data_IF_331129885643
#
_entry.id   IF_331129885643
#
_cell.length_a   1.000
_cell.length_b   1.000
_cell.length_c   1.000
_cell.angle_alpha   90.00
_cell.angle_beta   90.00
_cell.angle_gamma   90.00
#
_symmetry.space_group_name_H-M   'P 1'
#
loop_
_entity.id
_entity.type
_entity.pdbx_description
1 polymer ?
#
# COMPACT_ATOMS: atom_id res chain seq x y z
N UNK A 1 12.96 -11.69 5.27
CA UNK A 1 13.70 -10.87 4.15
C UNK A 1 13.87 -9.78 4.25
N UNK A 2 15.05 -9.02 3.58
CA UNK A 2 14.91 -7.76 3.38
C UNK A 2 14.58 -7.17 1.92
N UNK A 3 14.61 -5.76 1.98
CA UNK A 3 14.11 -5.06 0.56
C UNK A 3 15.14 -5.06 -0.19
N UNK A 4 16.57 -5.71 0.31
CA UNK A 4 17.78 -5.82 -0.17
C UNK A 4 17.91 -7.12 -0.78
N UNK A 5 16.69 -8.10 -0.75
CA UNK A 5 16.63 -9.73 -1.25
C UNK A 5 15.94 -8.98 -2.72
N UNK A 6 15.29 -8.17 -3.11
CA UNK A 6 14.43 -7.55 -4.21
C UNK A 6 15.61 -7.84 -5.31
N UNK A 7 14.85 -8.35 -6.76
CA UNK A 7 16.11 -8.36 -7.87
C UNK A 7 15.20 -8.31 -9.28
N UNK A 8 15.33 -8.18 -10.32
CA UNK A 8 14.56 -8.55 -11.53
C UNK A 8 13.95 -9.82 -11.44
N UNK A 9 14.71 -11.02 -10.81
CA UNK A 9 14.30 -12.39 -11.03
C UNK A 9 13.22 -12.36 -9.66
N UNK A 10 13.07 -11.58 -8.87
CA UNK A 10 12.05 -11.83 -7.61
C UNK A 10 10.40 -12.18 -7.77
N UNK A 11 10.03 -13.02 -7.24
CA UNK A 11 8.90 -13.74 -7.53
C UNK A 11 8.19 -13.67 -5.94
N UNK A 12 6.95 -13.25 -5.74
CA UNK A 12 6.38 -13.31 -4.78
C UNK A 12 6.25 -15.25 -4.04
N UNK A 13 6.50 -14.74 -2.93
CA UNK A 13 6.12 -16.46 -2.38
C UNK A 13 5.92 -16.32 -0.75
N UNK A 14 5.03 -17.49 0.28
CA UNK A 14 4.64 -17.33 1.10
C UNK A 14 5.73 -16.78 2.58
N UNK A 15 5.40 -16.06 3.27
CA UNK A 15 5.92 -15.24 4.17
C UNK A 15 7.09 -14.12 3.75
N UNK A 16 6.70 -13.87 2.45
CA UNK A 16 7.60 -12.70 1.42
C UNK A 16 6.59 -11.28 1.64
N UNK A 17 6.75 -10.73 2.86
CA UNK A 17 6.06 -9.21 2.78
C UNK A 17 6.64 -7.86 2.71
N UNK A 18 6.44 -6.96 1.72
CA UNK A 18 6.73 -6.08 1.17
C UNK A 18 5.96 -4.86 0.93
N UNK A 19 6.53 -3.68 1.30
CA UNK A 19 5.13 -2.62 1.13
C UNK A 19 5.96 -1.53 0.00
N UNK A 20 5.36 -1.08 -0.74
CA UNK A 20 5.78 -0.46 -1.59
C UNK A 20 5.20 0.68 -2.18
N UNK A 21 6.06 1.85 -2.23
CA UNK A 21 4.46 3.33 -2.62
C UNK A 21 4.51 3.38 -4.17
N UNK A 22 3.33 3.68 -4.73
CA UNK A 22 2.52 4.15 -6.08
C UNK A 22 2.39 5.59 -6.05
N UNK A 23 1.97 6.22 -7.21
CA UNK A 23 1.78 7.38 -7.60
C UNK A 23 0.28 7.00 -8.89
N UNK A 24 -0.86 7.22 -8.44
CA UNK A 24 -1.64 7.33 -9.55
C UNK A 24 -1.34 8.39 -10.66
N UNK A 25 -2.36 9.22 -11.54
CA UNK A 25 -2.72 9.58 -12.43
C UNK A 25 -2.49 11.11 -12.40
N UNK A 26 -3.03 11.41 -11.30
CA UNK A 26 -3.58 12.26 -10.52
C UNK A 26 -2.43 12.76 -9.40
N UNK A 27 -1.24 12.20 -9.21
CA UNK A 27 -0.15 12.30 -8.44
C UNK A 27 -1.08 12.25 -7.05
N UNK A 28 -1.54 11.19 -6.43
CA UNK A 28 -1.80 10.41 -5.29
C UNK A 28 -1.02 9.18 -4.95
N UNK A 29 -0.85 9.39 -3.32
CA UNK A 29 0.34 8.40 -3.27
C UNK A 29 -0.51 6.82 -2.61
N UNK A 30 -0.24 5.81 -2.70
CA UNK A 30 -1.09 4.75 -2.04
C UNK A 30 0.86 4.13 -1.90
N UNK A 31 0.16 3.41 -0.29
CA UNK A 31 0.99 2.36 -0.10
C UNK A 31 0.92 0.70 -0.30
N UNK A 32 1.28 -0.20 -0.94
CA UNK A 32 0.92 -1.49 -2.06
C UNK A 32 1.85 -2.64 -0.65
N UNK A 33 0.93 -3.06 -0.03
CA UNK A 33 1.44 -4.35 0.47
C UNK A 33 1.12 -5.56 -0.38
N UNK A 34 1.79 -6.45 -0.34
CA UNK A 34 2.03 -7.49 -1.35
C UNK A 34 1.42 -8.75 -0.64
N UNK A 35 1.68 -8.83 0.45
CA UNK A 35 0.97 -9.93 1.58
C UNK A 35 1.04 -11.37 1.50
N UNK A 36 2.29 -11.42 0.88
CA UNK A 36 2.97 -12.72 0.33
C UNK A 36 2.63 -12.89 -1.12
N UNK A 37 1.66 -12.63 -1.49
CA UNK A 37 1.50 -13.28 -2.70
C UNK A 37 1.49 -12.32 -4.14
N UNK A 38 1.69 -11.20 -4.08
CA UNK A 38 1.48 -9.84 -5.01
C UNK A 38 2.74 -9.57 -5.49
N UNK A 39 2.42 -9.41 -6.95
CA UNK A 39 3.58 -9.05 -8.02
C UNK A 39 4.42 -7.69 -7.23
N UNK A 40 5.12 -7.41 -7.26
CA UNK A 40 5.30 -5.89 -8.13
C UNK A 40 6.11 -5.40 -8.93
N UNK A 41 6.24 -4.30 -8.96
CA UNK A 41 6.46 -3.55 -10.15
C UNK A 41 7.91 -4.02 -11.12
N UNK A 42 7.75 -4.14 -11.76
CA UNK A 42 9.08 -4.62 -12.60
C UNK A 42 9.97 -3.29 -12.66
N UNK A 43 9.17 -1.83 -13.17
CA UNK A 43 10.49 -1.01 -12.91
C UNK A 43 11.15 -0.87 -11.51
N UNK A 44 10.24 -1.19 -10.42
CA UNK A 44 10.77 -0.80 -9.38
C UNK A 44 11.91 -2.36 -8.89
N UNK A 45 11.79 -3.41 -9.63
CA UNK A 45 12.26 -4.69 -9.20
C UNK A 45 13.88 -4.85 -10.16
N UNK A 46 13.90 -4.02 -11.41
CA UNK A 46 14.99 -3.71 -11.81
C UNK A 46 15.98 -2.16 -11.76
N UNK A 47 15.36 -1.52 -10.82
CA UNK A 47 16.04 -0.26 -10.25
C UNK A 47 16.33 -0.43 -8.96
N UNK A 48 17.94 -0.89 -8.76
CA UNK A 48 18.59 -1.06 -7.66
C UNK A 48 18.53 0.31 -6.43
N UNK A 49 18.28 0.98 -7.04
CA UNK A 49 18.56 2.63 -6.24
C UNK A 49 17.49 2.67 -5.64
N UNK A 50 16.40 2.72 -6.30
CA UNK A 50 14.89 2.81 -6.10
C UNK A 50 14.68 1.48 -4.71
N UNK A 51 15.05 0.59 -5.14
CA UNK A 51 14.98 -0.69 -4.04
C UNK A 51 15.53 -0.21 -2.26
N UNK A 52 16.42 0.36 -2.87
CA UNK A 52 17.35 0.76 -1.67
C UNK A 52 16.57 1.61 -0.69
N UNK A 53 16.00 2.53 -1.38
CA UNK A 53 15.23 3.47 -0.82
C UNK A 53 13.67 3.38 -0.21
N UNK A 54 13.11 1.98 -0.41
CA UNK A 54 12.70 1.79 0.17
C UNK A 54 12.26 1.55 1.58
N UNK A 55 12.83 0.49 2.36
CA UNK A 55 13.03 0.80 3.61
C UNK A 55 13.19 2.27 4.36
N UNK A 56 13.84 3.26 3.66
CA UNK A 56 14.15 4.61 4.19
C UNK A 56 12.69 5.09 4.24
N UNK A 57 11.96 5.08 2.83
CA UNK A 57 11.00 5.74 2.94
C UNK A 57 9.52 5.47 3.80
N UNK A 58 9.61 4.18 4.03
CA UNK A 58 8.60 3.06 5.18
C UNK A 58 8.79 3.68 6.19
N UNK A 59 9.80 3.84 6.71
CA UNK A 59 10.90 4.26 8.27
C UNK A 59 10.20 5.83 7.89
N UNK A 60 10.75 6.62 7.37
CA UNK A 60 9.72 8.11 7.12
C UNK A 60 8.18 7.86 7.47
N UNK A 61 7.76 7.10 6.96
CA UNK A 61 5.81 7.61 6.49
C UNK A 61 5.53 6.68 7.80
N UNK A 62 5.93 5.68 8.44
CA UNK A 62 5.92 5.44 9.87
C UNK A 62 5.82 5.51 11.13
N UNK A 63 7.14 5.93 11.36
CA UNK A 63 7.87 6.10 12.28
C UNK A 63 7.88 7.88 12.34
N UNK A 64 8.67 8.21 11.22
CA UNK A 64 9.03 10.33 11.10
C UNK A 64 9.89 10.58 12.28
N UNK A 65 10.93 9.72 12.84
CA UNK A 65 12.14 10.16 13.61
C UNK A 65 13.08 9.03 12.70
N UNK A 66 13.55 9.52 11.56
CA UNK A 66 14.82 9.61 10.65
C UNK A 66 15.65 10.80 10.14
N UNK A 67 16.21 10.63 9.76
CA UNK A 67 17.31 11.91 8.98
C UNK A 67 16.13 12.92 8.13
N UNK A 68 14.93 12.55 7.91
CA UNK A 68 14.21 13.26 7.18
C UNK A 68 12.82 13.77 7.63
N UNK A 69 13.21 13.45 9.31
CA UNK A 69 11.60 13.85 10.21
C UNK A 69 11.85 15.29 10.18
N UNK A 70 12.72 16.04 9.70
CA UNK A 70 12.35 17.85 9.78
C UNK A 70 11.39 18.09 8.25
N UNK A 71 10.89 17.37 7.63
CA UNK A 71 10.46 17.31 6.40
C UNK A 71 9.06 16.51 6.77
N UNK A 72 8.96 15.70 7.97
CA UNK A 72 7.57 15.21 8.29
C UNK A 72 6.63 16.03 8.85
N UNK A 73 5.70 15.57 8.09
CA UNK A 73 4.22 16.20 7.88
C UNK A 73 2.86 14.87 8.63
N UNK A 74 1.22 15.53 8.83
CA UNK A 74 0.30 15.03 8.87
C UNK A 74 -0.58 15.89 8.19
N UNK A 75 -1.79 14.77 7.67
CA UNK A 75 -2.81 15.63 6.69
C UNK A 75 -4.06 15.98 8.05
N UNK A 76 -4.23 15.43 9.13
CA UNK A 76 -5.15 15.29 9.88
C UNK A 76 -6.61 15.09 9.35
N UNK A 77 -6.13 13.95 8.49
CA UNK A 77 -8.00 13.70 7.72
C UNK A 77 -8.42 12.27 8.39
N UNK A 78 -8.79 11.44 8.07
CA UNK A 78 -9.72 10.31 8.34
C UNK A 78 -9.28 9.06 7.59
N UNK A 79 -9.14 8.46 8.30
CA UNK A 79 -9.32 6.69 7.19
C UNK A 79 -10.67 6.31 7.23
N UNK A 80 -11.01 6.18 6.37
CA UNK A 80 -12.11 5.43 5.53
C UNK A 80 -11.91 3.84 5.29
N UNK A 81 -12.55 2.73 5.94
CA UNK A 81 -12.41 1.28 5.47
C UNK A 81 -13.30 1.15 4.33
N UNK A 82 -12.69 0.97 3.34
CA UNK A 82 -13.16 0.56 1.29
C UNK A 82 -13.55 -1.07 1.29
N UNK A 83 -12.91 -1.71 0.88
CA UNK A 83 -12.67 -3.25 1.01
C UNK A 83 -11.69 -3.52 2.31
N UNK A 84 -12.10 -4.87 2.33
CA UNK A 84 -11.45 -5.76 3.62
C UNK A 84 -11.70 -7.54 2.96
N UNK A 85 -9.84 -8.18 3.68
CA UNK A 85 -9.57 -9.28 3.27
C UNK A 85 -11.24 -10.65 4.79
N UNK A 86 -11.74 -10.61 4.15
CA UNK A 86 -12.41 -11.75 4.29
C UNK A 86 -12.41 -13.00 5.35
N UNK A 87 -10.73 -13.39 5.37
CA UNK A 87 -10.15 -14.01 6.05
C UNK A 87 -9.30 -13.78 7.82
N UNK A 88 -9.15 -12.30 6.57
CA UNK A 88 -8.20 -11.47 8.59
C UNK A 88 -9.76 -11.52 9.36
N UNK A 89 -10.72 -10.81 8.65
CA UNK A 89 -12.01 -10.46 10.01
C UNK A 89 -12.63 -11.09 9.81
N UNK A 90 -12.73 -12.39 9.73
CA UNK A 90 -13.65 -13.75 9.46
C UNK A 90 -14.08 -13.79 11.19
N UNK A 91 -13.87 -13.19 12.03
CA UNK A 91 -14.03 -13.29 13.67
C UNK A 91 -15.32 -12.48 13.76
N UNK A 92 -15.33 -11.32 12.79
CA UNK A 92 -16.26 -9.86 12.96
C UNK A 92 -17.37 -10.52 12.41
N UNK A 93 -18.62 -10.03 12.59
CA UNK A 93 -20.07 -10.37 12.14
C UNK A 93 -20.61 -9.27 11.37
N UNK A 94 -20.08 -7.54 11.16
CA UNK A 94 -21.26 -7.20 10.71
C UNK A 94 -19.93 -6.38 10.75
N UNK A 95 -19.58 -5.07 9.48
CA UNK A 95 -18.84 -4.40 8.97
C UNK A 95 -18.23 -2.88 9.99
N UNK A 96 -19.52 -2.73 10.78
CA UNK A 96 -19.61 -1.47 11.54
C UNK A 96 -18.44 -2.33 12.66
N UNK A 97 -18.74 -3.13 12.61
CA UNK A 97 -17.52 -3.43 14.55
C UNK A 97 -16.11 -3.05 13.36
N UNK A 98 -15.97 -3.33 12.40
CA UNK A 98 -14.69 -3.18 12.19
C UNK A 98 -14.46 -2.09 11.61
N UNK A 99 -14.81 -1.03 10.74
CA UNK A 99 -15.44 0.19 10.77
C UNK A 99 -14.76 0.91 12.41
N UNK A 100 -15.16 0.35 13.38
CA UNK A 100 -15.09 0.94 14.42
C UNK A 100 -13.25 0.81 14.99
N UNK A 101 -13.06 -0.70 14.79
CA UNK A 101 -11.16 -1.25 14.88
C UNK A 101 -10.61 -0.54 14.17
N UNK A 102 -11.12 -0.25 12.90
CA UNK A 102 -9.88 0.40 12.08
C UNK A 102 -10.03 2.16 12.25
N UNK A 103 -10.90 2.88 12.79
CA UNK A 103 -11.01 4.13 13.46
C UNK A 103 -10.31 3.87 14.76
N UNK A 104 -10.75 3.31 15.80
CA UNK A 104 -9.57 3.11 16.85
C UNK A 104 -8.49 2.68 16.75
N UNK A 105 -7.53 2.18 15.80
CA UNK A 105 -6.71 1.70 15.00
C UNK A 105 -5.99 3.12 14.55
N UNK A 106 -6.65 3.88 13.88
CA UNK A 106 -5.86 4.95 12.95
C UNK A 106 -6.03 5.97 13.81
N UNK A 107 -6.12 6.34 15.23
CA UNK A 107 -5.66 6.85 16.17
C UNK A 107 -4.72 6.73 16.91
N UNK A 108 -3.80 5.69 16.56
CA UNK A 108 -2.42 5.41 17.23
C UNK A 108 -1.62 6.86 17.22
N UNK A 109 -0.84 7.82 18.30
CA UNK A 109 -0.27 8.65 18.21
C UNK A 109 1.15 7.99 18.19
N UNK A 110 1.20 7.08 18.66
CA UNK A 110 3.20 6.88 19.51
C UNK A 110 3.77 5.66 18.08
N UNK A 111 2.95 5.16 17.32
CA UNK A 111 2.95 4.07 16.11
C UNK A 111 1.96 4.44 14.74
N UNK A 112 2.49 4.73 13.77
CA UNK A 112 1.37 4.96 12.85
C UNK A 112 1.27 3.28 12.05
N UNK A 113 0.32 2.70 12.31
CA UNK A 113 -0.34 1.56 11.80
C UNK A 113 -0.61 1.78 10.45
N UNK A 114 -1.04 0.37 9.31
CA UNK A 114 -1.65 0.87 8.61
C UNK A 114 -2.93 1.51 8.34
N UNK A 115 -3.44 1.26 9.27
CA UNK A 115 -5.19 1.90 9.65
C UNK A 115 -5.05 3.47 10.11
N UNK A 116 -3.15 3.94 10.39
CA UNK A 116 -3.35 5.32 10.98
C UNK A 116 -2.50 5.84 9.56
N UNK A 117 -2.15 5.46 8.35
CA UNK A 117 -2.08 6.03 7.23
C UNK A 117 -2.01 6.83 6.25
N UNK A 118 -3.70 6.67 6.36
CA UNK A 118 -4.68 7.29 5.62
C UNK A 118 -4.99 8.54 6.47
N UNK A 119 -5.52 8.64 7.63
CA UNK A 119 -5.73 9.56 8.13
C UNK A 119 -4.25 11.17 8.89
N UNK A 120 -3.41 10.33 8.80
CA UNK A 120 -2.21 11.03 9.05
C UNK A 120 -1.35 11.21 8.13
N UNK A 121 -0.72 10.34 7.58
CA UNK A 121 -0.06 10.68 5.69
C UNK A 121 -1.09 10.81 4.82
N UNK A 122 -2.14 10.53 4.60
CA UNK A 122 -3.33 11.02 3.19
C UNK A 122 -2.91 9.69 2.24
N UNK A 123 -2.12 8.93 2.52
CA UNK A 123 -1.79 7.67 1.41
C UNK A 123 -3.41 6.62 1.50
N UNK A 124 -3.56 6.02 0.31
CA UNK A 124 -3.87 5.28 -0.18
C UNK A 124 -3.51 4.00 0.69
N UNK A 125 -4.22 2.48 1.26
CA UNK A 125 -3.60 1.35 1.20
C UNK A 125 -4.73 0.20 0.63
N UNK A 126 -3.67 -0.55 0.26
CA UNK A 126 -3.60 -1.30 -0.77
C UNK A 126 -3.48 -3.05 -0.41
N UNK A 127 -3.98 -4.00 -0.32
CA UNK A 127 -3.53 -5.44 0.44
C UNK A 127 -3.57 -6.09 -1.27
N UNK A 128 -2.40 -6.91 -1.02
CA UNK A 128 -2.49 -7.78 -2.44
C UNK A 128 -3.62 -9.33 -1.14
N UNK A 129 -4.35 -9.60 -1.93
CA UNK A 129 -5.46 -11.28 -1.77
C UNK A 129 -4.27 -12.15 -0.96
N UNK A 130 -4.38 -12.45 0.47
CA UNK A 130 -3.97 -13.42 0.87
C UNK A 130 -4.25 -15.10 0.54
N UNK A 131 -3.84 -16.52 1.03
CA UNK A 131 -4.18 -17.48 1.23
C UNK A 131 -2.73 -18.34 1.43
N UNK A 132 -3.48 -19.39 2.41
CA UNK A 132 -2.47 -20.90 1.78
C UNK A 132 -3.30 -21.57 0.13
N UNK A 133 -3.98 -20.97 -0.10
CA UNK A 133 -4.39 -22.05 -1.05
C UNK A 133 -5.28 -20.73 -2.45
N UNK A 134 -5.77 -20.73 -3.32
CA UNK A 134 -7.01 -20.09 -3.93
C UNK A 134 -8.07 -20.25 -3.54
N UNK A 135 -8.66 -19.12 -3.18
CA UNK A 135 -10.01 -18.96 -2.78
C UNK A 135 -10.11 -18.91 -0.74
N UNK A 136 -8.74 -19.06 -0.44
CA UNK A 136 -8.65 -19.24 1.00
C UNK A 136 -9.00 -17.85 1.60
N UNK A 137 -9.08 -16.53 1.09
CA UNK A 137 -9.05 -15.36 1.03
C UNK A 137 -10.17 -15.16 0.17
N UNK A 138 -11.25 -14.06 0.13
CA UNK A 138 -11.91 -13.27 -0.64
C UNK A 138 -12.17 -11.84 -0.31
N UNK A 139 -12.31 -11.09 -0.53
CA UNK A 139 -12.59 -9.53 -1.14
C UNK A 139 -14.07 -8.95 -0.31
N UNK A 140 -14.10 -8.44 0.82
CA UNK A 140 -15.54 -8.18 1.06
C UNK A 140 -15.98 -6.68 0.34
N UNK A 141 -17.12 -6.70 0.14
CA UNK A 141 -17.14 -5.36 -1.17
C UNK A 141 -17.23 -5.55 -1.94
N UNK A 142 -16.69 -6.54 -2.68
CA UNK A 142 -16.40 -6.49 -4.15
C UNK A 142 -16.93 -7.77 -4.76
N UNK A 143 -18.09 -7.57 -5.69
CA UNK A 143 -18.63 -8.13 -6.26
C UNK A 143 -18.44 -9.36 -7.33
N UNK A 144 -16.99 -8.66 -7.61
CA UNK A 144 -16.31 -9.57 -9.08
C UNK A 144 -15.14 -10.74 -8.61
N UNK A 145 -14.73 -11.08 -9.17
CA UNK A 145 -14.05 -12.67 -8.69
C UNK A 145 -12.19 -12.19 -8.40
N UNK A 146 -11.64 -12.24 -7.76
CA UNK A 146 -10.72 -12.17 -7.32
C UNK A 146 -10.02 -13.10 -7.43
N UNK A 147 -8.42 -12.78 -7.11
CA UNK A 147 -7.19 -14.60 -7.27
C UNK A 147 -6.05 -14.18 -6.24
N UNK A 148 -5.82 -14.83 -5.55
CA UNK A 148 -4.57 -14.36 -4.43
C UNK A 148 -3.33 -13.88 -5.47
N UNK A 149 -3.02 -12.89 -5.24
CA UNK A 149 -2.34 -11.81 -5.18
C UNK A 149 -2.88 -10.35 -5.56
N UNK A 150 -3.92 -10.53 -5.54
CA UNK A 150 -4.65 -9.65 -6.28
C UNK A 150 -4.48 -8.44 -5.56
N UNK A 151 -4.70 -6.97 -5.70
CA UNK A 151 -4.57 -5.83 -5.24
C UNK A 151 -5.47 -5.12 -4.69
N UNK A 152 -6.15 -4.91 -3.87
CA UNK A 152 -7.56 -4.56 -3.13
C UNK A 152 -7.54 -3.21 -2.39
N UNK A 153 -7.90 -2.04 -2.57
CA UNK A 153 -7.94 -0.92 -1.79
C UNK A 153 -8.90 -1.01 -0.56
N UNK A 154 -7.97 -1.07 0.09
CA UNK A 154 -8.42 -1.56 1.90
C UNK A 154 -8.52 -0.41 2.57
N UNK A 155 -7.80 1.09 2.55
CA UNK A 155 -8.14 1.78 3.17
C UNK A 155 -8.09 3.11 2.25
N UNK A 156 -9.42 4.13 2.43
CA UNK A 156 -8.98 5.31 1.70
C UNK A 156 -8.84 6.82 2.78
N UNK A 157 -8.14 7.47 2.54
CA UNK A 157 -7.95 9.16 2.94
C UNK A 157 -8.95 10.28 2.41
N UNK A 158 -9.15 10.49 3.47
CA UNK A 158 -10.44 12.07 3.40
C UNK A 158 -9.45 12.80 2.56
N UNK A 159 -7.80 13.16 3.34
CA UNK A 159 -7.28 14.25 2.87
C UNK A 159 -5.75 13.45 1.86
N UNK A 160 -5.86 14.15 0.46
CA UNK A 160 -4.82 13.07 -0.44
C UNK A 160 -3.10 13.64 -0.14
N UNK A 161 -2.46 12.64 0.20
CA UNK A 161 -0.75 13.05 -0.08
C UNK A 161 -0.79 13.17 -1.41
N UNK A 162 0.23 14.21 -1.79
CA UNK A 162 1.17 14.23 -3.37
C UNK A 162 2.57 13.59 -3.13
N UNK A 163 3.09 13.60 -4.40
CA UNK A 163 4.69 13.75 -4.66
C UNK A 163 5.01 15.14 -3.54
N UNK A 164 4.68 16.28 -3.19
CA UNK A 164 5.51 17.17 -2.94
C UNK A 164 5.18 17.29 -1.48
N UNK A 165 4.58 16.27 -0.57
CA UNK A 165 4.65 15.91 0.45
C UNK A 165 5.85 14.76 1.38
N UNK A 166 6.48 14.51 0.16
CA UNK A 166 7.18 13.23 0.40
C UNK A 166 8.77 14.48 0.31
N UNK A 167 9.97 14.19 1.15
CA UNK A 167 11.42 14.52 0.65
C UNK A 167 12.03 14.00 -0.26
N UNK A 168 12.65 14.67 -1.85
CA UNK A 168 12.98 14.39 -2.82
C UNK A 168 13.85 13.65 -2.93
N UNK A 169 14.90 13.05 -2.06
CA UNK A 169 15.56 12.06 -1.90
C UNK A 169 14.67 10.57 -1.76
N UNK A 170 13.37 10.47 -1.66
CA UNK A 170 12.92 9.59 -1.61
C UNK A 170 11.99 8.87 -2.18
N UNK A 171 11.94 9.90 -3.01
CA UNK A 171 10.55 10.33 -4.43
C UNK A 171 11.07 8.86 -5.55
N UNK A 172 12.64 8.47 -6.02
CA UNK A 172 12.45 7.97 -6.55
C UNK A 172 12.07 6.36 -6.07
N UNK A 173 11.73 5.92 -4.89
CA UNK A 173 11.26 4.84 -4.70
C UNK A 173 9.75 4.77 -5.39
N UNK A 174 9.11 5.67 -5.43
CA UNK A 174 7.84 5.21 -6.05
C UNK A 174 7.47 5.28 -7.23
N UNK A 175 6.74 4.44 -7.52
CA UNK A 175 6.15 3.56 -8.69
C UNK A 175 5.46 4.40 -9.13
N UNK A 176 5.14 4.99 -10.84
CA UNK A 176 4.26 5.37 -10.95
C UNK A 176 3.35 4.94 -12.08
N UNK A 177 2.15 5.71 -12.09
CA UNK A 177 1.35 5.23 -13.51
C UNK A 177 0.76 6.01 -14.06
N UNK A 178 0.35 6.30 -15.39
CA UNK A 178 -0.38 7.30 -16.34
C UNK A 178 -1.80 6.94 -16.43
N UNK A 179 -2.48 5.82 -16.17
CA UNK A 179 -3.75 5.23 -16.60
C UNK A 179 -4.68 4.97 -15.07
N UNK A 180 -3.76 4.57 -13.99
CA UNK A 180 -5.26 4.61 -12.32
C UNK A 180 -5.12 5.35 -11.77
N UNK A 181 -6.21 5.69 -11.17
CA UNK A 181 -6.79 6.54 -10.28
C UNK A 181 -7.49 5.98 -9.21
N UNK A 182 -6.87 6.07 -8.13
CA UNK A 182 -6.92 5.37 -6.65
C UNK A 182 -8.47 5.78 -6.02
N UNK A 183 -8.93 6.72 -6.51
CA UNK A 183 -9.83 6.60 -6.08
C UNK A 183 -11.14 6.51 -6.72
N UNK A 184 -11.00 5.62 -7.92
CA UNK A 184 -12.15 4.84 -8.46
C UNK A 184 -11.77 3.13 -8.88
N UNK A 185 -10.33 2.92 -8.98
CA UNK A 185 -10.12 1.89 -8.85
C UNK A 185 -9.52 0.73 -7.32
N UNK A 186 -10.65 0.68 -7.67
CA UNK A 186 -10.24 -0.43 -6.18
C UNK A 186 -9.43 -1.83 -5.92
N UNK A 187 -8.96 -2.35 -7.34
CA UNK A 187 -9.23 -3.97 -7.59
C UNK A 187 -8.13 -3.87 -8.58
N UNK A 188 -6.33 -4.66 -8.41
CA UNK A 188 -5.85 -4.57 -9.48
C UNK A 188 -5.15 -6.21 -9.45
N UNK A 189 -5.81 -6.23 -10.85
CA UNK A 189 -5.06 -7.95 -11.13
C UNK A 189 -3.51 -7.80 -11.10
N UNK A 190 -3.38 -8.86 -10.28
CA UNK A 190 -1.74 -9.30 -10.15
C UNK A 190 -0.66 -9.42 -11.21
N UNK A 191 -1.31 -10.13 -12.38
CA UNK A 191 -0.45 -9.93 -13.39
C UNK A 191 0.35 -8.90 -14.48
N UNK A 192 -0.85 -7.70 -13.89
CA UNK A 192 -0.99 -6.71 -14.51
C UNK A 192 0.03 -5.59 -13.85
N UNK A 193 0.56 -5.77 -12.53
CA UNK A 193 0.83 -4.60 -11.78
C UNK A 193 2.08 -4.18 -12.54
N UNK A 194 2.78 -4.04 -13.35
CA UNK A 194 3.74 -3.67 -14.39
C UNK A 194 3.17 -3.30 -15.49
N UNK A 195 2.11 -3.68 -15.76
CA UNK A 195 1.36 -2.42 -17.02
C UNK A 195 0.74 -1.54 -16.31
N UNK A 196 0.20 -1.59 -14.51
CA UNK A 196 -0.41 -0.50 -14.36
C UNK A 196 0.68 0.45 -13.68
N UNK A 197 1.87 0.04 -13.02
CA UNK A 197 2.70 1.26 -12.59
C UNK A 197 4.55 0.54 -13.39
N UNK A 198 4.77 1.35 -14.51
CA UNK A 198 5.38 1.13 -15.45
C UNK A 198 6.51 1.57 -14.99
N UNK A 199 7.07 2.69 -14.87
CA UNK A 199 7.77 3.35 -14.67
C UNK A 199 8.02 3.81 -12.63
N UNK A 200 9.14 4.01 -12.71
CA UNK A 200 9.80 4.43 -10.80
C UNK A 200 9.66 6.39 -11.23
N UNK A 201 9.22 6.66 -10.17
CA UNK A 201 9.78 8.44 -10.08
C UNK A 201 10.61 9.20 -10.16
N UNK A 202 11.28 9.63 -11.31
CA UNK A 202 12.38 10.32 -11.83
C UNK A 202 12.61 12.50 -11.10
#
# INVERSE_FOLDING_TARGET
MSYKDLNANWRPDFGTIFDWPAMDKFGKIAIMVNNCWGDLPKALLSNYDSILLLDPFMEHITEGIDKFSQYSYSKHGETILDLYSGLTYKAYTNRKEIEKEVFEESKRENVITDEGLPAQKGVFVYYAVEGCKPGHDFVVGYDGETKMGDYFRYLIPTIYASIEDFPKELRPAIAVSDTVDFTKDRLFDNDKISEYFPRMYR
#
